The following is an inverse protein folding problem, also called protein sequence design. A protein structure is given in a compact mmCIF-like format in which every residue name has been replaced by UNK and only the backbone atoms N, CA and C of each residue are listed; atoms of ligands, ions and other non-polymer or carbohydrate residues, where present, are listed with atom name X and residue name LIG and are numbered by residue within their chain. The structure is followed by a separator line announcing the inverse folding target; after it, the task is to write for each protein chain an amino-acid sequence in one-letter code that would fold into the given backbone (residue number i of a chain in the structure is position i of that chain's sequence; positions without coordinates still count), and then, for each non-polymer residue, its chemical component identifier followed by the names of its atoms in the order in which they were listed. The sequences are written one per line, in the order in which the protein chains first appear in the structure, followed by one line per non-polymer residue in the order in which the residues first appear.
data_IF_157401052716
#
_entry.id   IF_157401052716
#
_cell.length_a   1.000
_cell.length_b   1.000
_cell.length_c   1.000
_cell.angle_alpha   90.00
_cell.angle_beta   90.00
_cell.angle_gamma   90.00
#
_symmetry.space_group_name_H-M   'P 1'
#
loop_
_entity.id
_entity.type
_entity.pdbx_description
1 polymer ?
#
# COMPACT_ATOMS: atom_id res chain seq x y z
N UNK A 1 -6.06 0.87 33.75
CA UNK A 1 -5.27 0.42 33.78
C UNK A 1 -5.13 0.90 32.11
N UNK A 2 -4.11 1.55 31.61
CA UNK A 2 -3.88 2.24 30.43
C UNK A 2 -4.02 1.06 28.96
N UNK A 3 -5.13 1.30 28.10
CA UNK A 3 -5.10 0.51 27.11
C UNK A 3 -3.49 0.36 26.52
N UNK A 4 -2.69 -0.93 26.63
CA UNK A 4 -1.70 -1.01 25.42
C UNK A 4 -2.14 -0.80 24.08
N UNK A 5 -1.47 0.45 23.03
CA UNK A 5 -1.87 0.45 21.69
C UNK A 5 -1.82 -0.19 20.97
N UNK A 6 -2.41 -0.52 20.03
CA UNK A 6 -2.68 -1.54 18.90
C UNK A 6 -0.69 -1.86 18.67
N UNK A 7 -0.27 -0.72 18.18
CA UNK A 7 1.25 -1.31 17.34
C UNK A 7 2.42 -1.47 18.80
N UNK A 8 1.87 -1.17 19.73
CA UNK A 8 2.71 -2.24 20.63
C UNK A 8 1.97 -3.76 20.84
N UNK A 9 0.92 -3.98 20.95
CA UNK A 9 0.53 -5.42 21.17
C UNK A 9 1.07 -6.26 20.02
N UNK A 10 0.83 -5.60 18.75
CA UNK A 10 1.45 -6.72 17.41
C UNK A 10 3.25 -6.43 17.58
N UNK A 11 3.70 -5.53 17.87
CA UNK A 11 4.97 -6.01 18.70
C UNK A 11 5.55 -6.56 19.72
N UNK A 12 4.53 -7.04 20.78
CA UNK A 12 4.42 -8.38 21.86
C UNK A 12 4.21 -9.45 21.34
N UNK A 13 3.04 -9.61 20.32
CA UNK A 13 2.31 -10.67 19.17
C UNK A 13 3.95 -11.05 18.38
N UNK A 14 4.57 -10.39 17.76
CA UNK A 14 5.63 -10.71 16.90
C UNK A 14 6.67 -11.52 17.94
N UNK A 15 6.99 -10.18 18.87
CA UNK A 15 8.33 -11.03 19.46
C UNK A 15 8.04 -12.14 20.21
N UNK A 16 6.80 -12.40 21.04
CA UNK A 16 5.90 -13.51 21.63
C UNK A 16 6.39 -14.98 20.74
N UNK A 17 6.01 -14.45 19.54
CA UNK A 17 5.52 -15.34 18.71
C UNK A 17 6.93 -16.30 18.00
N UNK A 18 7.98 -15.04 17.79
CA UNK A 18 9.51 -16.06 17.35
C UNK A 18 9.91 -16.58 18.60
N UNK A 19 10.05 -16.53 19.73
CA UNK A 19 10.05 -16.83 21.38
C UNK A 19 9.56 -18.61 21.38
N UNK A 20 7.93 -18.09 21.57
CA UNK A 20 7.39 -19.24 21.38
C UNK A 20 7.72 -20.57 20.30
N UNK A 21 7.92 -19.94 19.15
CA UNK A 21 8.31 -21.23 17.82
C UNK A 21 9.65 -21.72 18.25
N UNK A 22 10.47 -20.85 18.92
CA UNK A 22 11.78 -20.93 19.20
C UNK A 22 12.31 -22.33 20.48
N UNK A 23 11.11 -21.97 21.38
CA UNK A 23 10.78 -22.66 22.53
C UNK A 23 10.37 -24.01 21.86
N UNK A 24 9.59 -24.48 21.29
CA UNK A 24 8.63 -24.99 20.53
C UNK A 24 9.59 -26.08 19.50
N UNK A 25 10.70 -25.36 18.84
CA UNK A 25 11.59 -26.46 18.15
C UNK A 25 12.79 -27.16 19.06
N UNK A 26 12.80 -26.94 20.53
CA UNK A 26 13.20 -27.76 21.63
C UNK A 26 11.95 -29.24 21.84
N UNK A 27 11.06 -29.64 20.76
CA UNK A 27 10.27 -30.08 21.47
C UNK A 27 10.20 -31.27 20.03
N UNK A 28 9.93 -32.42 20.40
CA UNK A 28 9.70 -33.89 18.88
C UNK A 28 8.33 -33.02 18.52
N UNK A 29 7.05 -32.64 19.14
CA UNK A 29 6.24 -32.52 19.14
C UNK A 29 5.86 -31.15 18.42
N UNK A 30 6.75 -30.51 18.85
CA UNK A 30 6.41 -28.80 18.99
C UNK A 30 6.05 -28.33 17.68
N UNK A 31 6.66 -28.74 16.43
CA UNK A 31 6.53 -28.57 15.28
C UNK A 31 5.46 -28.56 14.50
N UNK A 32 4.57 -30.33 14.65
CA UNK A 32 3.33 -30.57 14.22
C UNK A 32 2.19 -29.58 15.64
N UNK A 33 2.36 -29.21 16.63
CA UNK A 33 1.34 -28.38 17.37
C UNK A 33 1.51 -27.23 17.01
N UNK A 34 2.50 -26.45 16.65
CA UNK A 34 2.42 -25.24 15.82
C UNK A 34 1.61 -25.01 14.24
N UNK A 35 2.25 -25.84 13.29
CA UNK A 35 0.99 -26.32 12.42
C UNK A 35 0.19 -26.46 12.07
N UNK A 36 -0.15 -27.23 13.22
CA UNK A 36 -1.89 -27.86 13.17
C UNK A 36 -2.60 -26.93 14.42
N UNK A 37 -2.33 -26.21 15.35
CA UNK A 37 -3.33 -25.64 16.40
C UNK A 37 -3.05 -23.72 16.26
N UNK A 38 -1.52 -23.55 16.08
CA UNK A 38 -1.81 -22.09 16.15
C UNK A 38 -1.44 -21.38 15.02
N UNK A 39 -0.54 -21.80 13.49
CA UNK A 39 -0.93 -21.39 12.54
C UNK A 39 -1.79 -21.36 11.88
N UNK A 40 -3.27 -21.88 11.84
CA UNK A 40 -4.87 -21.77 11.21
C UNK A 40 -5.11 -20.35 12.02
N UNK A 41 -5.16 -19.57 12.80
CA UNK A 41 -5.20 -18.32 13.11
C UNK A 41 -4.49 -17.74 12.54
N UNK A 42 -2.74 -17.92 12.21
CA UNK A 42 -2.77 -17.15 10.84
C UNK A 42 -2.90 -16.57 9.90
N UNK A 43 -3.74 -18.04 9.10
CA UNK A 43 -4.33 -18.35 8.03
C UNK A 43 -5.60 -17.55 7.80
N UNK A 44 -5.93 -17.83 9.36
CA UNK A 44 -7.22 -17.29 9.25
C UNK A 44 -7.14 -14.97 9.36
N UNK A 45 -6.34 -14.87 9.82
CA UNK A 45 -5.98 -13.55 9.59
C UNK A 45 -5.90 -12.72 8.45
N UNK A 46 -4.54 -13.62 7.42
CA UNK A 46 -4.81 -14.05 5.88
C UNK A 46 -5.87 -13.57 4.99
N UNK A 47 -6.60 -14.72 5.21
CA UNK A 47 -7.77 -14.85 4.55
C UNK A 47 -8.56 -13.44 5.01
N UNK A 48 -8.77 -12.94 6.26
CA UNK A 48 -9.75 -11.84 6.79
C UNK A 48 -9.63 -10.42 6.08
N UNK A 49 -7.86 -10.57 5.59
CA UNK A 49 -7.51 -9.41 4.74
C UNK A 49 -7.49 -9.50 3.50
N UNK A 50 -7.82 -10.82 2.75
CA UNK A 50 -8.13 -11.16 1.48
C UNK A 50 -9.49 -10.83 1.31
N UNK A 51 -10.58 -11.13 2.07
CA UNK A 51 -11.83 -11.21 2.41
C UNK A 51 -12.37 -9.36 2.01
N UNK A 52 -11.79 -8.79 2.20
CA UNK A 52 -11.89 -7.37 2.65
C UNK A 52 -11.52 -6.45 1.37
N UNK A 53 -10.40 -7.06 0.54
CA UNK A 53 -9.87 -6.40 -1.05
C UNK A 53 -10.73 -5.98 -2.14
N UNK A 54 -11.23 -6.55 -2.54
CA UNK A 54 -12.92 -6.12 -3.64
C UNK A 54 -13.33 -5.47 -2.48
N UNK A 55 -14.19 -5.57 -1.56
CA UNK A 55 -15.41 -4.38 -1.36
C UNK A 55 -14.69 -2.77 -0.78
N UNK A 56 -13.25 -3.27 -0.59
CA UNK A 56 -12.47 -1.78 0.10
C UNK A 56 -12.21 -1.28 -1.61
N UNK A 57 -11.85 -2.39 -2.43
CA UNK A 57 -11.45 -1.19 -4.20
C UNK A 57 -12.56 -0.55 -4.56
N UNK A 58 -13.75 -1.05 -4.13
CA UNK A 58 -15.13 -0.71 -5.02
C UNK A 58 -15.35 0.80 -4.02
N UNK A 59 -15.67 0.27 -2.68
CA UNK A 59 -16.12 1.57 -2.04
C UNK A 59 -15.26 2.13 -1.46
N UNK A 60 -13.78 2.65 -1.55
CA UNK A 60 -12.65 3.43 -1.28
C UNK A 60 -12.19 4.25 -3.05
N UNK A 61 -12.57 3.63 -4.15
CA UNK A 61 -12.00 4.05 -5.01
C UNK A 61 -13.22 4.52 -6.08
N UNK A 62 -14.59 4.06 -6.10
CA UNK A 62 -15.67 4.83 -6.18
C UNK A 62 -16.15 6.30 -5.72
N UNK A 63 -15.88 6.31 -4.27
CA UNK A 63 -16.16 7.46 -3.34
C UNK A 63 -14.70 8.13 -3.70
N UNK A 64 -13.08 7.88 -3.95
CA UNK A 64 -12.60 8.85 -4.23
C UNK A 64 -12.66 9.19 -5.17
N UNK A 65 -13.07 8.69 -6.81
CA UNK A 65 -13.13 9.44 -8.33
C UNK A 65 -14.55 9.80 -7.75
N UNK A 66 -15.64 9.23 -7.16
CA UNK A 66 -16.95 10.36 -7.53
C UNK A 66 -16.88 11.44 -6.80
N UNK A 67 -15.56 11.97 -5.60
CA UNK A 67 -15.86 13.33 -4.86
C UNK A 67 -14.68 14.29 -6.07
N UNK A 68 -14.45 13.64 -7.00
CA UNK A 68 -13.34 14.53 -8.37
C UNK A 68 -14.92 15.75 -8.73
N UNK A 69 -15.98 15.72 -8.31
CA UNK A 69 -17.14 16.31 -8.87
C UNK A 69 -17.16 17.87 -8.99
N UNK A 70 -16.51 18.34 -8.07
CA UNK A 70 -16.45 19.71 -7.77
C UNK A 70 -15.28 20.14 -9.27
N UNK A 71 -14.58 19.06 -9.85
CA UNK A 71 -13.64 19.40 -10.77
C UNK A 71 -14.27 20.18 -12.23
N UNK A 72 -15.51 20.22 -12.58
CA UNK A 72 -16.30 20.65 -13.81
C UNK A 72 -16.67 22.30 -12.91
N UNK A 73 -15.84 23.04 -12.27
CA UNK A 73 -16.05 24.20 -11.42
C UNK A 73 -14.58 24.72 -11.78
N UNK A 74 -13.90 23.62 -11.50
CA UNK A 74 -12.25 24.20 -11.22
C UNK A 74 -11.25 23.00 -12.75
N UNK A 75 -11.70 22.65 -13.76
CA UNK A 75 -11.36 21.94 -14.40
C UNK A 75 -9.56 21.84 -15.00
N UNK A 76 -9.53 23.46 -15.26
CA UNK A 76 -7.42 22.96 -15.23
C UNK A 76 -6.63 22.68 -14.11
N UNK A 77 -7.46 23.09 -12.84
CA UNK A 77 -7.00 22.72 -11.13
C UNK A 77 -6.65 21.04 -11.08
N UNK A 78 -8.12 20.89 -11.20
CA UNK A 78 -8.19 19.10 -10.97
C UNK A 78 -7.42 18.54 -11.33
N UNK A 79 -7.37 18.73 -13.45
CA UNK A 79 -6.12 18.12 -14.35
C UNK A 79 -4.96 17.81 -13.50
N UNK A 80 -4.26 19.34 -13.00
CA UNK A 80 -3.27 19.55 -12.84
C UNK A 80 -2.79 18.59 -11.73
N UNK A 81 -3.85 18.57 -10.56
CA UNK A 81 -4.10 17.75 -9.17
C UNK A 81 -3.74 16.31 -9.37
N UNK A 82 -4.66 15.85 -10.40
CA UNK A 82 -4.26 14.36 -10.12
C UNK A 82 -3.42 13.82 -11.80
N UNK A 83 -3.01 14.66 -12.44
CA UNK A 83 -1.88 14.47 -13.54
C UNK A 83 -0.14 14.31 -12.22
N UNK A 84 -0.29 15.22 -11.81
CA UNK A 84 0.73 15.19 -10.65
C UNK A 84 0.91 14.35 -10.13
N UNK A 85 -0.14 13.74 -9.03
CA UNK A 85 -0.08 12.77 -8.35
C UNK A 85 -0.37 11.44 -8.92
N UNK A 86 -0.80 10.84 -9.80
CA UNK A 86 -0.29 10.12 -11.28
C UNK A 86 1.33 9.96 -11.03
N UNK A 87 1.82 11.23 -11.37
CA UNK A 87 3.42 11.35 -11.65
C UNK A 87 4.25 11.06 -10.58
N UNK A 88 4.00 11.35 -9.37
CA UNK A 88 4.68 11.70 -8.22
C UNK A 88 4.37 9.97 -7.55
N UNK A 89 3.47 8.95 -7.73
CA UNK A 89 3.06 7.81 -7.19
C UNK A 89 3.72 7.06 -8.39
N UNK A 90 3.96 7.22 -9.96
CA UNK A 90 4.84 6.30 -10.37
C UNK A 90 5.66 6.34 -10.29
N UNK A 91 6.51 7.86 -9.81
CA UNK A 91 8.22 7.90 -9.75
C UNK A 91 8.22 7.05 -8.25
N UNK A 92 7.56 7.53 -7.46
CA UNK A 92 7.70 6.54 -5.82
C UNK A 92 8.24 5.28 -5.98
N UNK A 93 7.00 4.83 -6.81
CA UNK A 93 6.91 3.21 -7.26
C UNK A 93 8.53 2.72 -8.08
N UNK A 94 8.92 3.70 -9.12
CA UNK A 94 9.78 3.27 -9.50
C UNK A 94 11.23 3.35 -8.81
N UNK A 95 11.61 4.42 -7.89
CA UNK A 95 12.42 4.51 -7.07
C UNK A 95 12.71 2.95 -6.48
N UNK A 96 11.48 3.05 -5.93
CA UNK A 96 11.25 1.57 -4.70
C UNK A 96 11.39 0.14 -5.46
N UNK A 97 11.11 0.15 -7.16
CA UNK A 97 11.76 -0.88 -7.99
C UNK A 97 13.35 -1.22 -7.83
N UNK A 98 13.89 0.52 -8.44
CA UNK A 98 15.41 0.25 -8.49
C UNK A 98 15.49 0.24 -7.05
N UNK A 99 15.55 0.72 -6.04
CA UNK A 99 16.02 0.33 -4.69
C UNK A 99 16.09 -0.93 -4.28
N UNK A 100 14.83 -1.66 -4.71
CA UNK A 100 14.99 -3.50 -4.18
C UNK A 100 15.58 -4.41 -5.79
N UNK A 101 15.84 -3.89 -6.40
CA UNK A 101 16.39 -4.58 -7.37
C UNK A 101 17.81 -4.43 -7.44
N UNK A 102 18.46 -3.34 -6.97
CA UNK A 102 19.80 -3.06 -6.64
C UNK A 102 20.25 -3.82 -5.13
N UNK A 103 19.42 -3.81 -4.22
CA UNK A 103 20.17 -4.47 -2.91
C UNK A 103 19.47 -5.44 -2.40
N UNK A 104 18.47 -5.90 -3.69
CA UNK A 104 18.39 -7.93 -3.27
C UNK A 104 18.38 -8.04 -2.09
N UNK A 105 17.24 -7.57 -0.91
CA UNK A 105 17.05 -8.34 0.36
C UNK A 105 16.95 -9.48 0.28
N UNK A 106 15.80 -10.17 -0.70
CA UNK A 106 15.43 -11.15 -0.50
C UNK A 106 16.16 -12.43 -1.26
N UNK A 107 17.33 -12.36 -1.63
CA UNK A 107 18.59 -13.04 -2.31
C UNK A 107 19.51 -13.37 -0.99
N UNK A 108 19.12 -12.67 0.27
CA UNK A 108 20.37 -12.90 1.58
C UNK A 108 19.22 -13.98 2.47
N UNK A 109 18.33 -14.59 1.83
CA UNK A 109 17.41 -16.03 2.46
C UNK A 109 18.60 -17.37 1.57
N UNK A 110 19.75 -18.04 2.64
CA UNK A 110 19.71 -19.15 2.09
C UNK A 110 18.55 -20.21 1.63
N UNK A 111 19.57 -20.79 0.41
CA UNK A 111 18.33 -22.08 -0.47
C UNK A 111 17.92 -23.01 0.19
N UNK A 112 18.33 -23.38 1.27
CA UNK A 112 17.67 -24.22 1.63
C UNK A 112 16.25 -23.83 2.69
N UNK A 113 16.41 -22.47 3.28
CA UNK A 113 15.92 -21.96 3.80
C UNK A 113 14.47 -21.43 2.77
N UNK A 114 15.04 -21.36 1.50
CA UNK A 114 14.39 -20.63 0.59
C UNK A 114 13.14 -22.41 -0.12
N UNK A 115 14.29 -23.17 -0.44
CA UNK A 115 13.55 -24.18 -0.23
C UNK A 115 12.78 -24.51 0.71
N UNK A 116 12.68 -24.92 2.19
CA UNK A 116 11.45 -25.06 2.87
C UNK A 116 10.45 -23.93 3.03
N UNK A 117 10.61 -22.75 2.98
CA UNK A 117 9.14 -21.77 2.31
C UNK A 117 8.28 -22.17 1.18
N UNK A 118 9.49 -22.72 0.22
CA UNK A 118 9.08 -22.77 -1.05
C UNK A 118 7.65 -24.18 -1.26
N UNK A 119 8.25 -25.32 -0.50
CA UNK A 119 7.80 -26.67 -0.11
C UNK A 119 6.50 -26.62 1.34
N UNK A 120 6.47 -25.69 1.76
CA UNK A 120 5.93 -25.59 2.73
C UNK A 120 4.44 -24.69 2.28
N UNK A 121 4.59 -24.09 1.31
CA UNK A 121 3.68 -23.41 0.72
C UNK A 121 3.59 -24.01 -1.48
N UNK A 122 3.77 -24.89 -1.20
CA UNK A 122 4.06 -25.34 -2.86
C UNK A 122 2.66 -25.50 -3.53
N UNK A 123 1.20 -25.74 -2.66
CA UNK A 123 -0.03 -25.92 -3.25
C UNK A 123 -0.27 -25.33 -3.54
N UNK A 124 0.48 -23.97 -3.50
CA UNK A 124 -0.25 -22.45 -3.54
C UNK A 124 0.66 -21.85 -4.85
N UNK A 125 2.44 -22.67 -4.97
CA UNK A 125 3.32 -21.84 -6.11
C UNK A 125 3.44 -22.82 -7.16
N UNK A 126 3.46 -23.49 -6.94
CA UNK A 126 3.64 -24.72 -8.25
C UNK A 126 2.25 -24.00 -9.37
N UNK A 127 1.38 -23.96 -8.84
CA UNK A 127 0.29 -22.73 -9.96
C UNK A 127 1.09 -21.53 -10.44
N UNK A 128 1.41 -20.94 -9.66
CA UNK A 128 2.09 -19.41 -10.00
C UNK A 128 2.86 -19.42 -10.81
N UNK A 129 3.84 -20.56 -10.70
CA UNK A 129 5.17 -20.66 -12.04
C UNK A 129 4.62 -21.05 -13.45
N UNK A 130 3.13 -21.90 -13.43
CA UNK A 130 2.89 -21.91 -14.43
C UNK A 130 2.05 -20.59 -15.08
N UNK A 131 2.09 -19.77 -14.56
CA UNK A 131 0.75 -18.67 -14.32
C UNK A 131 2.29 -17.59 -14.93
N UNK A 132 3.22 -17.63 -14.26
CA UNK A 132 4.37 -16.32 -14.55
C UNK A 132 5.01 -16.92 -15.94
N UNK A 133 5.23 -17.93 -16.33
CA UNK A 133 5.87 -18.68 -17.49
C UNK A 133 4.47 -18.72 -18.53
N UNK A 134 3.30 -18.41 -18.09
CA UNK A 134 2.37 -18.13 -19.76
C UNK A 134 2.33 -16.53 -19.73
N UNK A 135 2.79 -15.75 -19.44
CA UNK A 135 2.76 -14.87 -19.25
C UNK A 135 3.72 -13.98 -19.82
N UNK A 136 4.85 -15.05 -20.27
CA UNK A 136 5.72 -14.85 -20.76
C UNK A 136 5.43 -14.43 -22.59
N UNK A 137 4.75 -15.22 -22.89
CA UNK A 137 4.24 -15.36 -24.53
C UNK A 137 2.99 -14.80 -24.54
N UNK A 138 2.77 -13.96 -23.85
CA UNK A 138 1.56 -13.04 -24.61
C UNK A 138 2.07 -12.14 -24.87
N UNK A 139 1.17 -11.18 -25.97
CA UNK A 139 1.85 -9.84 -26.96
C UNK A 139 1.85 -8.72 -25.63
N UNK A 140 2.29 -7.97 -26.88
CA UNK A 140 2.59 -6.59 -25.95
C UNK A 140 1.62 -5.58 -25.23
N UNK A 141 0.25 -5.99 -26.23
CA UNK A 141 -1.01 -5.61 -25.64
C UNK A 141 -1.79 -6.17 -24.84
N UNK A 142 -1.61 -7.25 -24.73
CA UNK A 142 -1.64 -8.16 -23.69
C UNK A 142 -2.64 -7.12 -22.44
N UNK A 143 -1.30 -7.04 -21.51
CA UNK A 143 -2.10 -6.41 -20.17
C UNK A 143 -2.89 -5.36 -20.45
N UNK A 144 -3.11 -4.55 -21.40
CA UNK A 144 -4.13 -4.08 -21.84
C UNK A 144 -5.83 -3.99 -21.98
N UNK A 145 -5.53 -5.77 -22.61
CA UNK A 145 -6.66 -6.11 -23.32
C UNK A 145 -7.33 -7.00 -21.93
N UNK A 146 -6.41 -7.81 -20.75
CA UNK A 146 -6.41 -8.02 -19.56
C UNK A 146 -7.18 -6.96 -18.60
N UNK A 147 -7.10 -5.80 -18.58
CA UNK A 147 -7.17 -4.88 -17.83
C UNK A 147 -8.69 -4.44 -18.09
N UNK A 148 -10.01 -4.89 -19.12
CA UNK A 148 -11.20 -4.48 -19.14
C UNK A 148 -12.09 -6.29 -18.97
N UNK A 149 -12.52 -6.04 -17.76
CA UNK A 149 -13.09 -7.40 -17.42
C UNK A 149 -14.30 -7.95 -18.52
N UNK A 150 -14.52 -9.35 -19.04
CA UNK A 150 -15.70 -9.19 -19.97
C UNK A 150 -17.09 -9.56 -18.78
N UNK A 151 -16.31 -10.11 -17.55
CA UNK A 151 -18.02 -9.73 -16.47
C UNK A 151 -17.02 -9.76 -15.62
N UNK A 152 -17.97 -8.64 -14.48
CA UNK A 152 -17.21 -7.85 -13.58
C UNK A 152 -17.86 -8.68 -12.74
N UNK A 153 -18.44 -9.89 -12.37
CA UNK A 153 -18.76 -10.35 -11.24
C UNK A 153 -17.96 -11.87 -11.15
N UNK A 154 -17.00 -12.23 -12.19
CA UNK A 154 -16.20 -13.11 -12.53
C UNK A 154 -14.93 -12.39 -11.78
N UNK A 155 -14.92 -11.41 -12.50
CA UNK A 155 -13.48 -10.47 -12.27
C UNK A 155 -13.28 -10.50 -10.45
N UNK A 156 -14.48 -10.00 -9.80
CA UNK A 156 -14.72 -9.86 -8.06
C UNK A 156 -14.37 -10.91 -7.64
N UNK A 157 -14.90 -12.18 -7.72
CA UNK A 157 -14.61 -13.58 -7.22
C UNK A 157 -13.37 -13.96 -7.31
N UNK A 158 -12.10 -13.28 -8.09
CA UNK A 158 -11.13 -13.69 -8.04
C UNK A 158 -10.08 -12.99 -8.08
N UNK A 159 -9.75 -12.97 -6.77
CA UNK A 159 -8.44 -12.05 -6.26
C UNK A 159 -7.01 -12.05 -7.54
N UNK A 160 -7.37 -12.43 -8.64
CA UNK A 160 -5.87 -12.37 -9.50
C UNK A 160 -6.27 -11.18 -10.66
N UNK A 161 -7.93 -10.94 -10.60
CA UNK A 161 -8.48 -10.21 -11.56
C UNK A 161 -9.07 -8.37 -10.85
N UNK A 162 -7.94 -8.23 -9.59
CA UNK A 162 -8.30 -6.97 -8.90
C UNK A 162 -8.30 -5.65 -10.33
N UNK A 163 -6.86 -5.72 -10.99
CA UNK A 163 -6.67 -4.83 -11.98
C UNK A 163 -8.00 -4.73 -12.58
N UNK A 164 -9.23 -5.33 -13.15
CA UNK A 164 -10.36 -5.81 -13.64
C UNK A 164 -11.59 -4.65 -12.58
N UNK A 165 -11.20 -4.80 -11.27
CA UNK A 165 -11.89 -4.20 -10.59
C UNK A 165 -11.84 -3.06 -10.10
N UNK A 166 -10.68 -2.81 -10.58
CA UNK A 166 -10.29 -1.45 -10.25
C UNK A 166 -10.57 -0.16 -11.40
N UNK A 167 -9.99 -1.37 -12.28
CA UNK A 167 -10.98 -0.54 -13.75
C UNK A 167 -12.26 -0.08 -14.17
N UNK A 168 -13.07 -1.26 -13.51
CA UNK A 168 -14.43 -1.20 -13.58
C UNK A 168 -15.22 0.20 -12.36
N UNK A 169 -14.38 0.11 -11.09
CA UNK A 169 -14.58 1.03 -9.74
C UNK A 169 -14.64 2.63 -10.40
N UNK A 170 -13.29 2.68 -11.45
CA UNK A 170 -12.56 4.08 -11.81
C UNK A 170 -13.96 4.41 -12.99
N UNK A 171 -14.57 3.24 -13.86
CA UNK A 171 -15.16 3.97 -15.09
C UNK A 171 -16.76 4.02 -14.31
N UNK A 172 -17.22 3.34 -13.55
CA UNK A 172 -18.02 3.83 -12.83
C UNK A 172 -18.06 5.35 -11.74
N UNK A 173 -17.20 5.34 -10.87
CA UNK A 173 -16.80 6.38 -10.27
C UNK A 173 -16.81 7.61 -11.01
N UNK A 174 -16.42 7.82 -12.43
CA UNK A 174 -16.19 8.49 -13.71
C UNK A 174 -17.83 8.82 -14.19
N UNK A 175 -18.66 7.54 -14.40
CA UNK A 175 -19.65 7.29 -14.91
C UNK A 175 -20.85 7.96 -13.86
N UNK A 176 -20.43 7.95 -12.41
CA UNK A 176 -21.57 8.72 -11.50
C UNK A 176 -21.09 10.75 -11.74
N UNK A 177 -19.48 10.95 -11.84
CA UNK A 177 -19.53 12.24 -12.29
C UNK A 177 -20.85 12.85 -13.76
N UNK A 178 -20.97 11.94 -14.73
CA UNK A 178 -21.22 12.50 -15.35
C UNK A 178 -22.72 12.25 -15.55
N UNK A 179 -23.53 12.12 -14.96
CA UNK A 179 -24.84 11.92 -14.45
C UNK A 179 -25.15 13.15 -14.00
N UNK A 180 -26.40 13.18 -13.96
CA UNK A 180 -26.96 14.61 -13.24
C UNK A 180 -26.85 14.45 -11.47
N UNK A 181 -26.78 15.44 -10.82
CA UNK A 181 -26.62 15.13 -9.69
C UNK A 181 -27.79 14.82 -8.72
N UNK A 182 -28.86 14.90 -8.82
CA UNK A 182 -29.58 14.32 -8.05
C UNK A 182 -30.22 12.89 -8.36
N UNK A 183 -29.48 12.67 -9.63
CA UNK A 183 -29.08 10.89 -9.58
C UNK A 183 -28.09 10.13 -9.24
N UNK A 184 -26.90 10.84 -9.24
CA UNK A 184 -25.88 10.47 -8.49
C UNK A 184 -25.79 10.11 -6.89
N UNK A 185 -26.90 11.01 -6.32
CA UNK A 185 -26.12 11.34 -5.02
C UNK A 185 -26.59 10.13 -4.13
N UNK A 186 -27.65 9.41 -4.41
CA UNK A 186 -27.98 8.65 -3.17
C UNK A 186 -27.25 7.39 -3.79
N UNK A 187 -26.41 6.89 -4.91
CA UNK A 187 -25.21 6.22 -5.18
C UNK A 187 -24.26 6.60 -4.81
N UNK A 188 -23.83 8.18 -4.60
CA UNK A 188 -22.80 8.53 -3.60
C UNK A 188 -22.88 8.16 -2.59
N UNK A 189 -23.78 8.52 -1.33
CA UNK A 189 -24.08 8.34 -0.31
C UNK A 189 -24.06 6.96 0.14
N UNK A 190 -24.24 5.77 -1.23
CA UNK A 190 -24.58 4.56 -0.05
C UNK A 190 -22.80 4.48 -0.88
N UNK A 191 -22.07 4.57 -1.27
CA UNK A 191 -20.88 4.05 -1.60
C UNK A 191 -19.77 5.19 -0.44
N UNK A 192 -20.51 6.69 -0.17
CA UNK A 192 -19.53 6.88 1.26
C UNK A 192 -20.14 6.05 2.36
N UNK A 193 -21.20 5.98 2.90
CA UNK A 193 -21.75 4.69 3.57
C UNK A 193 -21.05 3.53 3.88
N UNK A 194 -20.73 2.71 2.76
CA UNK A 194 -20.02 1.35 2.58
C UNK A 194 -18.66 1.91 2.76
N UNK A 195 -18.23 2.71 2.68
CA UNK A 195 -16.61 3.13 2.71
C UNK A 195 -16.58 3.54 4.29
N UNK A 196 -17.54 3.68 4.94
CA UNK A 196 -17.23 3.84 6.51
C UNK A 196 -17.33 2.46 6.97
N UNK A 197 -18.34 1.38 6.36
CA UNK A 197 -18.66 0.12 7.04
C UNK A 197 -17.25 -0.60 6.55
N UNK A 198 -16.57 -0.59 5.45
CA UNK A 198 -15.84 -1.22 5.78
C UNK A 198 -14.56 -0.69 6.25
N UNK A 199 -13.83 0.10 6.21
CA UNK A 199 -12.80 0.88 7.08
C UNK A 199 -13.16 0.15 8.74
N UNK A 200 -14.45 0.12 8.99
CA UNK A 200 -14.99 -0.50 10.60
C UNK A 200 -14.67 -2.31 10.55
N UNK A 201 -14.67 -2.56 9.40
CA UNK A 201 -14.11 -3.95 9.36
C UNK A 201 -13.15 -4.31 9.00
N UNK A 202 -12.23 -3.39 8.73
CA UNK A 202 -10.82 -3.18 8.72
C UNK A 202 -10.40 -3.39 10.31
N UNK A 203 -10.69 -2.02 10.79
CA UNK A 203 -10.38 -2.10 12.50
C UNK A 203 -10.58 -3.16 12.98
N UNK A 204 -11.84 -3.44 13.19
CA UNK A 204 -11.99 -5.28 13.49
C UNK A 204 -11.01 -6.37 12.79
N UNK A 205 -10.89 -6.33 11.53
CA UNK A 205 -9.75 -7.50 11.39
C UNK A 205 -8.23 -7.14 12.34
N UNK A 206 -7.83 -5.54 12.17
CA UNK A 206 -6.74 -5.44 13.17
C UNK A 206 -6.82 -5.61 13.93
N UNK A 207 -7.63 -5.60 15.22
CA UNK A 207 -7.99 -6.19 16.63
C UNK A 207 -7.26 -7.38 16.46
N UNK A 208 -7.24 -8.25 15.88
CA UNK A 208 -6.34 -9.73 15.60
C UNK A 208 -5.21 -9.71 15.13
N UNK A 209 -4.88 -8.68 14.80
CA UNK A 209 -3.46 -8.95 14.31
C UNK A 209 -2.49 -9.71 14.94
N UNK A 210 -2.37 -8.40 16.17
CA UNK A 210 -1.13 -9.38 17.10
C UNK A 210 -1.46 -11.29 17.32
N UNK A 211 -3.06 -11.68 17.45
CA UNK A 211 -2.91 -12.72 17.52
C UNK A 211 -2.19 -13.45 16.22
N UNK A 212 -2.71 -12.74 14.95
CA UNK A 212 -2.07 -13.73 13.36
C UNK A 212 -1.20 -13.21 12.98
N UNK A 213 0.09 -12.11 13.74
CA UNK A 213 1.50 -12.08 13.57
C UNK A 213 2.26 -12.70 14.84
N UNK A 214 1.40 -13.22 15.89
CA UNK A 214 2.04 -14.50 17.02
C UNK A 214 2.01 -15.63 16.24
N UNK A 215 1.08 -15.88 15.22
CA UNK A 215 0.70 -17.41 14.77
C UNK A 215 1.58 -17.72 13.48
N UNK A 216 1.60 -16.52 13.01
CA UNK A 216 2.10 -16.73 11.43
C UNK A 216 3.81 -16.93 12.01
N UNK A 217 4.27 -16.13 12.70
CA UNK A 217 5.91 -15.69 13.66
C UNK A 217 6.07 -16.80 13.67
N UNK A 218 5.31 -17.40 14.78
CA UNK A 218 5.53 -18.85 15.20
C UNK A 218 5.65 -19.91 14.61
N UNK A 219 4.96 -20.01 13.30
CA UNK A 219 4.84 -21.04 12.55
C UNK A 219 6.18 -21.04 11.57
N UNK A 220 6.62 -19.99 10.89
CA UNK A 220 7.53 -19.62 10.48
C UNK A 220 8.78 -20.21 10.75
N UNK A 221 9.21 -19.66 12.08
CA UNK A 221 9.77 -19.99 12.82
C UNK A 221 10.13 -21.74 12.91
N UNK A 222 9.38 -22.22 13.13
CA UNK A 222 9.60 -23.78 13.36
C UNK A 222 9.41 -24.52 12.02
N UNK A 223 8.77 -23.90 10.98
CA UNK A 223 8.83 -24.30 9.41
C UNK A 223 10.45 -24.39 8.53
N UNK A 224 10.84 -22.84 9.09
CA UNK A 224 12.02 -22.43 8.53
C UNK A 224 13.09 -21.64 10.07
N UNK A 225 13.35 -22.32 10.68
CA UNK A 225 14.06 -21.81 11.77
C UNK A 225 15.68 -21.46 11.27
N UNK A 226 15.67 -20.13 10.63
CA UNK A 226 16.98 -19.27 10.02
C UNK A 226 17.24 -18.48 10.54
N UNK A 227 18.61 -18.02 10.86
CA UNK A 227 18.64 -16.43 11.36
C UNK A 227 18.82 -15.48 9.95
N UNK A 228 18.84 -16.25 8.63
CA UNK A 228 19.39 -14.74 7.44
C UNK A 228 18.28 -14.70 7.19
N UNK A 229 16.12 -15.31 7.67
CA UNK A 229 14.94 -14.57 7.29
C UNK A 229 15.65 -13.49 7.97
N UNK A 230 15.62 -13.04 9.47
CA UNK A 230 15.91 -12.10 10.16
C UNK A 230 16.94 -11.22 9.38
N UNK A 231 17.87 -10.93 9.28
CA UNK A 231 18.95 -10.39 8.03
C UNK A 231 18.01 -9.99 7.03
N UNK A 232 17.07 -11.08 6.23
CA UNK A 232 16.87 -10.32 5.07
C UNK A 232 15.52 -9.43 5.27
N UNK A 233 14.75 -9.53 6.32
CA UNK A 233 13.82 -8.41 6.83
C UNK A 233 14.84 -7.48 7.71
N UNK A 234 15.68 -7.53 8.16
CA UNK A 234 16.69 -6.10 8.40
C UNK A 234 16.66 -5.26 6.91
N UNK A 235 17.45 -5.67 6.34
CA UNK A 235 17.97 -5.43 4.92
C UNK A 235 16.59 -4.84 3.54
N UNK A 236 15.80 -5.84 4.11
CA UNK A 236 14.16 -5.50 3.58
C UNK A 236 13.74 -3.84 4.09
N UNK A 237 13.82 -3.88 5.46
CA UNK A 237 13.34 -2.62 6.28
C UNK A 237 13.99 -1.46 5.63
N UNK A 238 15.73 -1.82 5.90
CA UNK A 238 16.42 -0.52 5.14
C UNK A 238 16.20 -0.11 3.83
N UNK A 239 16.17 -1.12 3.23
CA UNK A 239 15.83 -0.96 1.46
C UNK A 239 14.14 -0.08 1.39
N UNK A 240 13.02 0.00 2.42
CA UNK A 240 12.38 0.52 2.22
C UNK A 240 12.31 1.78 2.94
N UNK A 241 12.80 2.19 4.11
CA UNK A 241 13.41 3.22 4.51
C UNK A 241 14.52 4.25 3.88
N UNK A 242 14.96 3.81 2.75
CA UNK A 242 16.07 3.96 1.82
C UNK A 242 15.38 4.99 0.97
N UNK A 243 14.66 4.42 0.18
CA UNK A 243 13.59 4.58 -0.88
C UNK A 243 12.65 5.36 -0.63
N UNK A 244 12.17 5.95 0.96
CA UNK A 244 11.09 6.81 1.74
C UNK A 244 12.00 8.02 1.40
N UNK A 245 13.13 7.81 2.05
CA UNK A 245 14.36 8.54 2.38
C UNK A 245 14.61 9.79 0.95
N UNK A 246 15.01 8.48 -0.06
CA UNK A 246 15.13 9.39 -1.11
C UNK A 246 14.01 9.85 -1.85
N UNK A 247 12.48 9.59 -1.88
CA UNK A 247 11.61 10.22 -2.24
C UNK A 247 11.60 11.38 -1.30
N UNK A 248 11.36 11.43 -0.01
CA UNK A 248 11.39 13.03 0.53
C UNK A 248 12.84 13.58 -0.15
N UNK A 249 14.29 13.09 -0.18
CA UNK A 249 14.65 14.11 -0.91
C UNK A 249 14.68 14.64 -2.10
N UNK A 250 13.70 14.23 -2.77
CA UNK A 250 13.28 14.71 -4.31
C UNK A 250 12.53 15.33 -4.20
N UNK A 251 11.72 15.46 -3.20
CA UNK A 251 10.34 16.50 -2.77
C UNK A 251 10.83 17.51 -2.37
N UNK A 252 11.96 17.54 -1.41
CA UNK A 252 12.97 18.92 -0.93
C UNK A 252 13.76 19.16 -2.61
N UNK A 253 13.87 18.30 -3.40
CA UNK A 253 14.45 19.20 -4.32
C UNK A 253 13.44 19.87 -4.99
N UNK A 254 12.50 19.75 -5.46
CA UNK A 254 10.71 19.87 -6.27
C UNK A 254 10.75 21.56 -5.63
N UNK A 255 10.91 21.35 -4.25
CA UNK A 255 10.41 22.46 -3.35
C UNK A 255 11.68 23.72 -3.86
N UNK A 256 12.67 23.24 -3.62
CA UNK A 256 13.62 24.41 -3.92
C UNK A 256 13.87 24.62 -5.28
N UNK A 257 14.16 23.81 -6.26
CA UNK A 257 13.95 24.39 -7.92
C UNK A 257 13.02 24.70 -8.74
N UNK A 258 12.03 23.92 -8.47
CA UNK A 258 10.67 24.12 -8.93
C UNK A 258 9.57 25.26 -8.05
N UNK A 259 9.94 25.41 -6.60
CA UNK A 259 8.99 26.49 -6.26
C UNK A 259 10.01 27.27 -5.44
N UNK A 260 11.17 27.42 -5.39
CA UNK A 260 12.21 28.43 -4.87
C UNK A 260 12.00 28.59 -3.94
N UNK A 261 11.68 27.63 -2.84
CA UNK A 261 11.56 28.09 -1.45
C UNK A 261 12.32 26.88 -0.90
N UNK A 262 13.53 27.19 0.32
CA UNK A 262 14.16 26.26 0.71
C UNK A 262 14.13 24.97 1.59
N UNK A 263 14.20 23.73 1.43
CA UNK A 263 13.75 22.91 1.92
C UNK A 263 13.84 23.15 3.84
N UNK A 264 14.12 23.89 4.21
CA UNK A 264 13.86 23.89 5.70
C UNK A 264 12.53 24.79 5.87
N UNK A 265 12.30 26.10 5.05
CA UNK A 265 11.44 26.35 5.00
C UNK A 265 10.51 25.46 5.10
N UNK A 266 10.14 24.41 3.96
CA UNK A 266 8.90 23.61 3.99
C UNK A 266 8.77 23.04 5.29
N UNK A 267 10.19 22.04 5.56
CA UNK A 267 10.09 21.22 6.95
C UNK A 267 9.68 21.57 7.86
N UNK A 268 9.98 22.78 8.11
CA UNK A 268 9.92 23.53 9.67
C UNK A 268 8.24 24.03 9.22
N UNK A 269 7.60 24.49 7.89
CA UNK A 269 5.95 24.69 7.90
C UNK A 269 5.67 23.46 8.09
N UNK A 270 5.52 22.29 7.53
CA UNK A 270 4.85 21.32 7.89
C UNK A 270 5.16 19.97 8.37
N UNK A 271 6.12 20.81 9.84
CA UNK A 271 6.76 19.48 10.92
C UNK A 271 5.85 18.99 11.50
N UNK A 272 4.56 19.28 12.42
CA UNK A 272 3.80 18.99 12.93
C UNK A 272 2.62 18.05 12.14
N UNK A 273 2.35 18.00 11.02
CA UNK A 273 1.72 17.46 10.26
C UNK A 273 2.63 16.32 10.11
N UNK A 274 3.86 16.12 9.46
CA UNK A 274 4.78 15.01 9.64
C UNK A 274 4.74 14.29 11.29
N UNK A 275 5.17 14.90 12.10
CA UNK A 275 4.79 14.08 13.64
C UNK A 275 3.50 13.64 13.79
N UNK A 276 2.36 14.14 13.43
CA UNK A 276 1.02 13.67 13.72
C UNK A 276 1.02 12.52 12.80
N UNK A 277 1.00 12.31 11.33
CA UNK A 277 1.54 11.60 10.79
C UNK A 277 1.61 10.13 10.91
N UNK A 278 3.28 10.47 11.22
CA UNK A 278 3.97 9.58 11.85
C UNK A 278 3.39 8.65 13.20
N UNK A 279 2.80 9.16 14.12
CA UNK A 279 1.87 8.57 15.40
C UNK A 279 0.47 7.70 14.66
N UNK A 280 -0.28 8.60 14.10
CA UNK A 280 -1.31 7.91 13.85
C UNK A 280 -1.56 7.30 12.74
N UNK A 281 -0.31 7.03 11.55
CA UNK A 281 -0.19 6.11 10.48
C UNK A 281 -1.53 6.90 9.62
N UNK A 282 -2.12 7.45 9.73
CA UNK A 282 -3.00 7.67 8.79
C UNK A 282 -2.97 9.10 8.48
N UNK A 283 -3.04 9.70 7.33
CA UNK A 283 -3.09 10.84 5.91
C UNK A 283 -4.48 11.79 6.40
N UNK A 284 -6.05 11.09 6.50
CA UNK A 284 -6.89 11.32 6.98
C UNK A 284 -7.27 11.96 8.33
N UNK A 285 -6.35 11.29 8.90
CA UNK A 285 -6.54 11.92 10.63
C UNK A 285 -5.40 13.00 10.84
N UNK A 286 -4.41 13.69 9.54
CA UNK A 286 -3.80 14.33 9.67
C UNK A 286 -4.37 15.52 8.84
N UNK A 287 -4.79 15.46 8.08
CA UNK A 287 -5.79 16.09 7.40
C UNK A 287 -5.78 17.41 7.33
N UNK A 288 -6.49 17.70 8.79
CA UNK A 288 -6.82 19.16 9.44
C UNK A 288 -5.89 19.82 9.53
N UNK A 289 -4.35 19.04 10.59
CA UNK A 289 -3.22 19.37 10.39
C UNK A 289 -2.22 20.14 9.18
N UNK A 290 -2.83 19.38 8.23
CA UNK A 290 -2.08 19.22 6.73
C UNK A 290 -2.18 20.40 6.38
N UNK A 291 -4.00 20.26 6.47
CA UNK A 291 -4.34 21.94 5.69
C UNK A 291 -4.28 23.28 6.38
N UNK A 292 -4.53 23.41 7.75
CA UNK A 292 -3.99 24.28 8.68
C UNK A 292 -2.10 24.91 7.98
N UNK A 293 -1.20 23.83 8.32
CA UNK A 293 0.15 23.74 7.71
C UNK A 293 0.09 24.09 6.42
N UNK A 294 -0.02 23.54 5.70
CA UNK A 294 0.03 24.40 3.88
C UNK A 294 -0.68 25.50 3.67
N UNK A 295 -1.61 26.27 4.54
CA UNK A 295 -2.56 27.39 4.31
C UNK A 295 -1.22 28.43 4.73
N UNK A 296 -0.86 28.46 6.12
CA UNK A 296 -0.75 29.61 7.18
C UNK A 296 0.42 29.49 7.27
N UNK A 297 1.33 28.07 6.80
CA UNK A 297 2.85 28.39 6.90
C UNK A 297 3.89 27.82 5.67
N UNK A 298 2.67 27.64 4.60
CA UNK A 298 3.38 27.25 3.22
C UNK A 298 3.18 28.38 2.14
N UNK A 299 2.21 29.45 2.54
CA UNK A 299 1.18 30.18 1.56
C UNK A 299 0.82 29.91 0.27
N UNK A 300 0.19 28.61 0.83
CA UNK A 300 -1.25 28.03 -0.48
C UNK A 300 -2.64 28.52 0.04
N UNK A 301 -2.98 29.45 -1.01
CA UNK A 301 -4.34 29.92 -1.33
C UNK A 301 -5.12 28.55 -0.67
N UNK A 302 -6.52 28.98 0.05
CA UNK A 302 -7.34 28.23 0.92
C UNK A 302 -8.01 27.55 -0.06
N UNK A 303 -8.28 27.98 -1.26
CA UNK A 303 -9.61 27.49 -2.31
C UNK A 303 -8.21 25.95 -3.06
N UNK A 304 -6.98 26.99 -3.06
CA UNK A 304 -5.98 25.08 -3.68
C UNK A 304 -6.00 24.08 -2.49
N UNK A 305 -5.80 24.33 -1.06
CA UNK A 305 -5.25 23.48 0.16
C UNK A 305 -7.04 23.04 0.23
N UNK A 306 -7.75 23.60 0.68
CA UNK A 306 -9.01 22.79 0.90
C UNK A 306 -9.45 21.82 -0.59
N UNK A 307 -9.13 22.10 -1.83
CA UNK A 307 -9.33 20.82 -2.90
C UNK A 307 -8.26 20.00 -3.40
N UNK A 308 -6.97 20.17 -3.14
CA UNK A 308 -5.68 19.21 -3.32
C UNK A 308 -5.64 18.35 -2.31
N UNK A 309 -5.63 18.90 -1.29
CA UNK A 309 -4.93 18.57 -0.09
C UNK A 309 -6.13 17.00 0.39
N UNK A 310 -7.59 17.10 0.76
CA UNK A 310 -8.46 16.18 0.77
C UNK A 310 -8.58 15.28 -0.57
N UNK A 311 -8.53 15.07 -1.72
CA UNK A 311 -8.13 14.50 -2.74
C UNK A 311 -6.46 13.67 -2.51
N UNK A 312 -5.97 14.35 -2.26
CA UNK A 312 -4.19 13.82 -1.98
C UNK A 312 -4.28 12.75 -0.62
N UNK A 313 -4.98 12.97 0.67
CA UNK A 313 -5.17 12.11 1.27
C UNK A 313 -5.63 10.67 1.19
N UNK A 314 -6.67 11.06 0.12
CA UNK A 314 -6.76 9.55 -0.33
C UNK A 314 -6.42 8.98 -1.91
N UNK A 315 -6.09 9.89 -2.70
CA UNK A 315 -5.15 9.34 -3.92
C UNK A 315 -3.94 9.17 -3.61
N UNK A 316 -3.17 10.28 -3.15
CA UNK A 316 -1.99 9.94 -3.25
C UNK A 316 -1.18 9.73 -1.72
N UNK A 317 -0.75 8.10 -2.11
CA UNK A 317 -0.28 7.20 -1.25
C UNK A 317 1.17 7.22 -2.18
N UNK A 318 1.64 7.71 -1.81
CA UNK A 318 3.46 7.40 -2.74
C UNK A 318 4.24 6.21 -2.05
N UNK A 319 4.56 7.03 -0.29
CA UNK A 319 5.47 6.08 0.92
C UNK A 319 4.63 4.54 0.50
N UNK A 320 3.30 4.94 0.13
CA UNK A 320 2.58 2.99 0.15
C UNK A 320 2.85 2.69 -1.22
N UNK A 321 2.81 3.30 -1.86
CA UNK A 321 3.18 2.91 -3.42
C UNK A 321 4.41 2.22 -3.66
N UNK A 322 5.31 2.53 -3.01
CA UNK A 322 6.96 2.33 -2.80
C UNK A 322 7.45 1.04 -2.34
N UNK A 323 6.49 1.20 -1.15
CA UNK A 323 6.87 0.10 -0.26
C UNK A 323 6.23 -0.93 -0.71
N UNK A 324 4.73 -0.85 -1.72
CA UNK A 324 4.12 -2.40 -2.03
C UNK A 324 4.89 -2.52 -3.55
N UNK A 325 5.67 -1.87 -3.86
CA UNK A 325 6.93 -2.14 -5.22
C UNK A 325 7.74 -3.02 -4.37
N UNK A 326 8.54 -2.10 -3.51
CA UNK A 326 9.58 -2.94 -2.85
C UNK A 326 9.18 -4.29 -1.88
N UNK A 327 8.18 -4.41 -1.03
CA UNK A 327 7.46 -5.27 -0.95
C UNK A 327 7.49 -6.62 -1.33
N UNK A 328 6.71 -6.44 -3.06
CA UNK A 328 6.47 -7.32 -4.08
C UNK A 328 7.41 -8.30 -4.21
N UNK A 329 8.90 -6.94 -4.65
CA UNK A 329 9.97 -7.50 -5.61
C UNK A 329 10.68 -8.83 -4.38
N UNK A 330 10.74 -7.96 -2.81
CA UNK A 330 11.72 -8.75 -2.30
C UNK A 330 10.52 -10.17 -1.61
N UNK A 331 9.23 -10.55 -1.60
CA UNK A 331 8.89 -11.67 -1.39
C UNK A 331 8.62 -12.50 -2.63
N UNK A 332 9.15 -12.15 -3.32
CA UNK A 332 9.36 -12.69 -5.22
C UNK A 332 10.83 -13.14 -5.20
N UNK A 333 12.18 -12.60 -4.58
CA UNK A 333 12.97 -12.68 -4.22
C UNK A 333 13.06 -13.79 -3.21
N UNK A 334 12.72 -13.84 -2.55
CA UNK A 334 12.52 -15.01 -0.66
C UNK A 334 12.31 -16.41 -1.31
N UNK A 335 11.01 -16.16 -2.13
CA UNK A 335 10.69 -17.78 -3.26
C UNK A 335 11.21 -17.80 -3.88
N UNK A 336 12.34 -17.36 -4.56
CA UNK A 336 12.81 -17.64 -5.94
C UNK A 336 12.49 -17.34 -7.07
N UNK A 337 11.08 -16.42 -7.05
CA UNK A 337 10.52 -16.00 -8.52
C UNK A 337 11.25 -14.74 -9.05
N UNK A 338 11.73 -15.32 -10.41
CA UNK A 338 12.34 -14.18 -11.40
C UNK A 338 11.48 -13.05 -12.00
N UNK A 339 10.97 -12.35 -11.69
CA UNK A 339 10.15 -11.25 -12.23
C UNK A 339 10.64 -10.28 -13.30
N UNK A 340 10.25 -10.95 -14.33
CA UNK A 340 10.41 -10.39 -15.91
C UNK A 340 10.24 -8.74 -15.55
N UNK A 341 10.91 -7.72 -16.56
CA UNK A 341 10.50 -6.30 -16.91
C UNK A 341 8.95 -6.26 -16.81
N UNK A 342 8.42 -6.75 -17.49
CA UNK A 342 7.03 -6.88 -17.82
C UNK A 342 6.09 -6.95 -16.58
N UNK A 343 6.57 -7.84 -15.21
CA UNK A 343 6.25 -8.62 -14.30
C UNK A 343 6.52 -6.76 -13.61
N UNK A 344 7.02 -6.62 -13.48
CA UNK A 344 7.72 -5.08 -12.77
C UNK A 344 6.97 -4.22 -13.32
N UNK A 345 6.54 -3.76 -14.54
CA UNK A 345 5.91 -2.85 -15.43
C UNK A 345 4.66 -3.11 -14.42
N UNK A 346 4.36 -4.20 -14.73
CA UNK A 346 3.23 -4.85 -14.09
C UNK A 346 2.87 -3.93 -12.32
N UNK A 347 3.82 -4.58 -11.90
CA UNK A 347 3.52 -3.81 -10.52
C UNK A 347 3.54 -2.40 -10.51
N UNK A 348 4.34 -1.37 -10.92
CA UNK A 348 4.16 -0.21 -11.30
C UNK A 348 3.03 0.31 -11.47
N UNK A 349 2.22 -0.44 -12.17
CA UNK A 349 0.65 -0.58 -12.94
C UNK A 349 -0.20 -0.36 -12.07
N UNK A 350 -0.04 -1.55 -11.05
CA UNK A 350 -1.11 -2.05 -10.10
C UNK A 350 -1.09 -1.21 -8.84
N UNK A 351 0.45 -1.44 -8.77
CA UNK A 351 0.54 -0.37 -7.01
C UNK A 351 0.39 0.92 -7.13
N UNK A 352 0.23 1.61 -8.30
CA UNK A 352 -0.16 2.99 -8.99
C UNK A 352 -1.45 3.65 -8.36
N UNK A 353 -2.22 2.62 -8.98
CA UNK A 353 -4.35 2.17 -9.18
C UNK A 353 -4.20 1.44 -7.63
N UNK A 354 -3.47 0.65 -7.48
CA UNK A 354 -3.97 0.43 -5.60
C UNK A 354 -3.89 1.42 -4.75
N UNK A 355 -3.08 2.58 -4.98
CA UNK A 355 -2.76 3.37 -4.02
C UNK A 355 -3.77 4.13 -4.41
N UNK A 356 -4.24 4.51 -5.64
CA UNK A 356 -5.22 5.76 -5.86
C UNK A 356 -6.36 5.33 -4.76
N UNK A 357 -7.01 3.80 -4.87
CA UNK A 357 -8.04 3.04 -3.81
C UNK A 357 -7.81 2.57 -2.55
N UNK A 358 -6.27 3.35 -1.91
CA UNK A 358 -5.85 2.99 -0.83
C UNK A 358 -6.57 3.83 0.33
N UNK A 359 -7.22 2.95 1.39
CA UNK A 359 -7.92 3.79 2.40
C UNK A 359 -7.03 4.41 3.17
N UNK A 360 -7.10 5.87 3.23
CA UNK A 360 -6.34 6.57 4.63
C UNK A 360 -6.23 6.31 5.95
N UNK A 361 -6.17 4.92 6.32
CA UNK A 361 -6.07 4.56 7.26
C UNK A 361 -5.20 3.25 7.91
N UNK A 362 -4.60 3.48 9.08
CA UNK A 362 -3.42 2.48 9.80
C UNK A 362 -3.95 1.14 8.47
N UNK A 363 -2.56 0.21 7.97
CA UNK A 363 -3.00 -1.07 8.10
C UNK A 363 -3.56 -1.44 6.40
N UNK A 364 -4.56 -0.66 6.02
CA UNK A 364 -4.91 -0.36 4.32
C UNK A 364 -3.61 -0.75 3.58
N UNK A 365 -2.22 -0.09 3.63
CA UNK A 365 -1.57 -0.64 2.52
C UNK A 365 -1.08 -2.01 2.69
N UNK A 366 -1.20 -2.89 3.62
CA UNK A 366 -1.39 -4.56 3.51
C UNK A 366 -2.01 -5.13 2.64
N UNK A 367 -3.65 -4.60 2.99
CA UNK A 367 -4.52 -5.05 2.02
C UNK A 367 -4.60 -4.72 0.55
N UNK A 368 -3.59 -3.60 0.39
CA UNK A 368 -3.51 -3.47 -1.06
C UNK A 368 -2.12 -3.96 -1.82
N UNK A 369 -1.52 -4.21 -0.53
CA UNK A 369 -0.12 -5.50 -1.26
C UNK A 369 -0.91 -6.32 -1.96
N UNK A 370 -1.61 -7.06 -1.38
CA UNK A 370 -2.67 -8.44 -1.67
C UNK A 370 -3.12 -8.22 -3.11
N UNK A 371 -3.38 -6.95 -3.56
CA UNK A 371 -3.97 -7.13 -5.04
C UNK A 371 -2.38 -7.01 -6.19
N UNK A 372 -1.08 -5.94 -5.05
CA UNK A 372 -0.15 -6.30 -6.48
C UNK A 372 0.62 -7.77 -6.45
N UNK A 373 0.60 -8.17 -5.48
CA UNK A 373 1.07 -9.66 -5.13
C UNK A 373 0.17 -10.31 -6.11
N UNK A 374 -1.09 -10.56 -5.77
CA UNK A 374 -1.63 -11.45 -6.89
C UNK A 374 -1.65 -11.58 -7.86
N UNK A 375 -1.84 -9.60 -8.24
CA UNK A 375 -1.57 -9.63 -9.92
C UNK A 375 -0.15 -10.08 -10.32
N UNK A 376 0.84 -10.21 -9.84
CA UNK A 376 2.12 -10.53 -10.37
C UNK A 376 2.25 -12.12 -10.04
N UNK A 377 1.31 -12.78 -9.71
CA UNK A 377 1.77 -14.15 -9.60
C UNK A 377 2.65 -14.49 -8.16
N UNK A 378 2.52 -13.51 -7.40
CA UNK A 378 3.01 -13.60 -6.15
C UNK A 378 2.87 -14.08 -5.01
N UNK A 379 3.29 -15.35 -4.43
CA UNK A 379 2.59 -15.70 -3.13
C UNK A 379 2.11 -14.69 -2.08
N UNK A 380 0.82 -14.64 -1.80
CA UNK A 380 -0.01 -13.92 -0.77
C UNK A 380 0.95 -14.02 0.70
N UNK A 381 1.11 -15.66 1.05
CA UNK A 381 1.33 -16.32 1.85
C UNK A 381 2.99 -15.09 2.43
N UNK A 382 3.82 -14.74 1.49
CA UNK A 382 4.55 -13.95 1.78
C UNK A 382 4.55 -12.67 2.54
N UNK A 383 3.25 -12.28 2.66
CA UNK A 383 2.91 -11.22 3.97
C UNK A 383 3.34 -11.72 4.95
N UNK A 384 3.29 -12.46 5.42
CA UNK A 384 3.43 -13.53 7.05
C UNK A 384 4.93 -12.99 7.08
N UNK A 385 6.17 -12.88 6.04
CA UNK A 385 7.25 -12.43 6.25
C UNK A 385 7.65 -11.16 6.71
N UNK A 386 6.76 -9.92 6.31
CA UNK A 386 7.03 -8.93 6.55
C UNK A 386 6.08 -7.94 7.07
N UNK A 387 5.43 -8.59 7.72
CA UNK A 387 4.05 -8.54 8.66
C UNK A 387 4.84 -7.96 10.22
N UNK A 388 5.94 -8.51 10.55
CA UNK A 388 6.68 -7.93 11.65
C UNK A 388 7.05 -6.52 11.76
N UNK A 389 7.31 -6.00 10.67
CA UNK A 389 8.13 -4.51 10.37
C UNK A 389 7.41 -4.01 9.60
N UNK A 390 5.83 -4.15 9.13
CA UNK A 390 5.08 -3.18 8.41
C UNK A 390 4.55 -1.88 9.35
N UNK A 391 4.53 -2.60 10.45
CA UNK A 391 3.70 -1.40 11.58
C UNK A 391 4.71 0.09 11.82
N UNK A 392 6.18 0.04 12.32
CA UNK A 392 7.07 0.96 11.92
C UNK A 392 7.11 1.67 10.70
N UNK A 393 7.38 0.86 9.30
CA UNK A 393 7.19 1.22 8.41
C UNK A 393 5.84 1.94 7.54
N UNK A 394 4.61 1.91 8.09
CA UNK A 394 3.78 2.54 8.01
C UNK A 394 3.49 3.83 8.40
N UNK A 395 4.22 3.96 9.71
CA UNK A 395 4.18 5.55 10.37
C UNK A 395 5.46 5.93 9.42
N UNK A 396 6.13 5.44 9.01
CA UNK A 396 7.21 6.17 8.07
C UNK A 396 6.95 6.16 6.33
N UNK A 397 6.08 5.66 6.07
CA UNK A 397 5.43 5.77 4.54
C UNK A 397 4.10 7.25 4.63
N UNK A 398 3.30 7.00 5.87
CA UNK A 398 2.55 7.81 6.10
C UNK A 398 2.81 9.05 5.60
N UNK A 399 4.05 9.49 6.73
CA UNK A 399 4.65 10.68 6.69
C UNK A 399 5.51 11.38 5.11
N UNK A 400 5.59 10.36 4.35
CA UNK A 400 6.10 10.55 2.81
C UNK A 400 4.80 10.62 2.27
N UNK A 401 3.70 10.31 2.37
CA UNK A 401 2.31 10.68 2.00
C UNK A 401 2.23 12.04 2.15
N UNK A 402 1.99 12.55 3.06
CA UNK A 402 1.38 13.50 3.89
C UNK A 402 3.22 14.60 3.45
N UNK A 403 3.94 14.72 2.95
CA UNK A 403 4.91 15.40 2.82
C UNK A 403 4.59 15.57 0.97
N UNK A 404 4.17 14.67 0.11
CA UNK A 404 3.99 14.64 -1.42
C UNK A 404 2.45 15.24 -1.19
N UNK A 405 1.87 15.30 -0.27
CA UNK A 405 0.28 16.18 -0.87
C UNK A 405 0.73 17.45 -0.40
N UNK A 406 1.92 18.04 0.58
CA UNK A 406 2.01 19.31 1.03
C UNK A 406 2.86 19.71 -0.87
N UNK A 407 3.72 19.26 -0.45
CA UNK A 407 4.69 19.49 -2.02
C UNK A 407 3.25 19.59 -3.53
N UNK A 408 2.54 18.19 -3.80
CA UNK A 408 1.59 18.79 -4.51
C UNK A 408 1.06 20.32 -4.68
N UNK A 409 0.04 20.30 -3.58
CA UNK A 409 -0.65 21.62 -3.44
C UNK A 409 0.22 22.93 -3.39
N UNK A 410 1.49 22.78 -3.01
CA UNK A 410 2.08 24.47 -3.27
C UNK A 410 2.35 24.37 -4.92
N UNK A 411 2.56 23.04 -5.47
CA UNK A 411 3.07 23.10 -6.97
C UNK A 411 1.66 23.34 -7.70
N UNK A 412 0.60 23.06 -7.57
CA UNK A 412 -0.61 23.19 -7.94
C UNK A 412 -0.69 24.65 -7.56
N UNK A 413 -0.69 25.31 -6.61
CA UNK A 413 -0.84 26.54 -6.62
C UNK A 413 0.06 27.43 -6.67
N UNK A 414 1.28 27.74 -7.25
CA UNK A 414 1.92 28.14 -7.71
C UNK A 414 1.55 27.88 -9.75
N UNK A 415 0.98 27.35 -10.05
CA UNK A 415 0.67 26.98 -12.06
C UNK A 415 -0.80 28.01 -11.39
N UNK A 416 -1.69 27.71 -10.84
CA UNK A 416 -2.77 28.07 -10.62
C UNK A 416 -2.31 29.42 -10.47
N UNK A 417 -1.82 30.08 -9.71
CA UNK A 417 -1.18 31.51 -9.71
C UNK A 417 -1.06 32.26 -10.80
N UNK A 418 0.31 31.75 -11.29
CA UNK A 418 0.80 31.77 -12.90
C UNK A 418 -0.38 31.79 -13.77
N UNK A 419 -1.29 31.47 -13.68
CA UNK A 419 -2.21 31.49 -15.24
C UNK A 419 -3.34 33.03 -14.65
N UNK A 420 -3.39 33.62 -13.69
CA UNK A 420 -4.74 34.81 -12.72
C UNK A 420 -3.51 35.81 -13.12
N UNK A 421 -2.44 35.48 -13.54
CA UNK A 421 -1.41 37.18 -13.06
C UNK A 421 -0.81 36.83 -15.08
#
# INVERSE_FOLDING_TARGET
MKKIDLHWQIIIGMISGVVFGLVLLNFDWGKSFVIDWIKPFGTIFINSLKLIAVPLILASLIKGVSDLKDLSKLSSMGGITIATYIFTTMMAVSIGLIAVNIIEPGNYIAEDTREQLVNAYSSNANEKIDVANNQKNLGPLQPLVDLVPSNFFSAASNNRNMLQVIFFAIIFGISMILIPPKKSLPIKNFFDSLNDVILKIIDLIMLCAPYGVFALLAAIIVESPSMDLFKALGLYSITVLFGLILLICIYLIIVRVFLGKSPSYFLNGISPALLLAFSTSSSAATLPVTMERVKDHLDVDEEVSSFVLPIGATINMDGSALYQAVAAVFIAQAFGLDLSLAAQLGIVTTATLASIGSAAVPGAGMVMLIIVLSQAGIPEIGLALIFAVDRPLDMCRTVVNVTGDATVSMFVNKIVRKKRT
#
